data_IF_404183559678
#
_entry.id   IF_404183559678
#
_cell.length_a   1.000
_cell.length_b   1.000
_cell.length_c   1.000
_cell.angle_alpha   90.00
_cell.angle_beta   90.00
_cell.angle_gamma   90.00
#
_symmetry.space_group_name_H-M   'P 1'
#
loop_
_entity.id
_entity.type
_entity.pdbx_description
1 polymer ?
#
# COMPACT_ATOMS: atom_id res chain seq x y z
N UNK A 1 14.60 -27.93 11.38
CA UNK A 1 15.33 -28.19 10.29
C UNK A 1 15.66 -26.89 9.87
N UNK A 2 17.19 -26.63 9.80
CA UNK A 2 18.49 -25.32 9.33
C UNK A 2 17.90 -25.40 8.04
N UNK A 3 16.69 -24.48 7.82
CA UNK A 3 16.98 -23.95 5.96
C UNK A 3 18.17 -22.96 5.99
N UNK A 4 19.16 -23.77 4.66
CA UNK A 4 19.80 -23.01 4.24
C UNK A 4 19.61 -21.95 3.16
N UNK A 5 19.75 -20.95 3.07
CA UNK A 5 19.86 -19.36 2.26
C UNK A 5 21.14 -19.80 1.55
N UNK A 6 20.93 -19.81 0.04
CA UNK A 6 22.47 -19.45 -0.67
C UNK A 6 21.99 -17.44 -1.34
N UNK A 7 22.78 -17.10 -1.25
CA UNK A 7 22.73 -15.90 -2.03
C UNK A 7 23.23 -15.90 -4.02
N UNK A 8 22.72 -15.76 -5.04
CA UNK A 8 22.75 -15.70 -6.19
C UNK A 8 23.49 -14.00 -6.20
N UNK A 9 24.20 -13.56 -6.98
CA UNK A 9 24.20 -11.97 -7.47
C UNK A 9 24.48 -12.57 -9.16
N UNK A 10 24.02 -11.57 -10.20
CA UNK A 10 23.59 -11.75 -11.35
C UNK A 10 24.29 -9.79 -11.57
N UNK A 11 24.27 -10.01 -12.86
CA UNK A 11 24.91 -8.42 -13.21
C UNK A 11 24.54 -8.31 -14.70
N UNK A 12 23.94 -7.29 -15.06
CA UNK A 12 23.31 -7.17 -16.26
C UNK A 12 24.04 -6.13 -17.10
N UNK A 13 24.43 -5.81 -18.12
CA UNK A 13 24.84 -4.79 -19.08
C UNK A 13 24.36 -3.39 -19.15
N UNK A 14 23.32 -3.60 -18.87
CA UNK A 14 22.46 -2.36 -18.76
C UNK A 14 21.24 -2.40 -17.79
N UNK A 15 20.65 -1.33 -17.52
CA UNK A 15 19.12 -1.68 -16.72
C UNK A 15 17.99 -2.35 -17.46
N UNK A 16 18.15 -2.02 -19.07
CA UNK A 16 16.63 -2.38 -19.75
C UNK A 16 17.01 -4.59 -19.35
N UNK A 17 18.32 -4.58 -19.85
CA UNK A 17 18.66 -5.68 -19.49
C UNK A 17 18.53 -6.91 -18.28
N UNK A 18 18.46 -6.19 -16.95
CA UNK A 18 18.14 -6.49 -15.22
C UNK A 18 16.83 -5.91 -15.19
N UNK A 19 15.82 -5.27 -15.97
CA UNK A 19 14.71 -4.99 -15.96
C UNK A 19 13.93 -6.49 -16.37
N UNK A 20 14.18 -6.40 -17.71
CA UNK A 20 13.32 -7.19 -18.97
C UNK A 20 13.55 -9.05 -18.05
N UNK A 21 14.69 -9.26 -17.32
CA UNK A 21 14.90 -10.65 -17.00
C UNK A 21 14.24 -10.78 -15.69
N UNK A 22 14.24 -9.99 -14.84
CA UNK A 22 13.16 -9.91 -13.75
C UNK A 22 11.72 -9.62 -13.63
N UNK A 23 11.54 -9.14 -14.51
CA UNK A 23 10.07 -8.00 -14.60
C UNK A 23 9.52 -8.57 -15.96
N UNK A 24 9.96 -9.05 -16.48
CA UNK A 24 9.51 -8.91 -18.36
C UNK A 24 8.57 -10.20 -18.45
N UNK A 25 8.46 -10.64 -19.79
CA UNK A 25 8.55 -10.19 -20.91
C UNK A 25 8.39 -8.73 -21.28
N UNK A 26 9.63 -8.03 -21.41
CA UNK A 26 9.20 -6.99 -21.62
C UNK A 26 8.55 -6.69 -23.15
N UNK A 27 7.52 -5.52 -23.76
CA UNK A 27 7.27 -4.09 -23.17
C UNK A 27 6.51 -4.91 -22.29
N UNK A 28 5.17 -5.70 -22.03
CA UNK A 28 4.17 -6.26 -21.13
C UNK A 28 4.48 -6.58 -20.05
N UNK A 29 5.27 -7.20 -19.48
CA UNK A 29 5.61 -7.72 -18.19
C UNK A 29 4.81 -9.29 -18.57
N UNK A 30 4.55 -9.64 -16.59
CA UNK A 30 4.42 -10.90 -16.66
C UNK A 30 3.12 -10.87 -15.71
N UNK A 31 2.64 -9.47 -15.10
CA UNK A 31 1.96 -8.87 -13.65
C UNK A 31 0.50 -9.13 -14.13
N UNK A 32 -0.14 -9.99 -13.42
CA UNK A 32 -1.94 -9.65 -13.40
C UNK A 32 -2.25 -8.58 -12.99
N UNK A 33 -3.39 -7.95 -13.63
CA UNK A 33 -4.22 -7.02 -13.06
C UNK A 33 -5.21 -7.84 -12.51
N UNK A 34 -5.85 -7.29 -11.54
CA UNK A 34 -6.93 -7.43 -10.34
C UNK A 34 -6.23 -8.06 -9.11
N UNK A 35 -6.15 -7.19 -8.09
CA UNK A 35 -5.62 -7.91 -6.82
C UNK A 35 -6.85 -7.06 -5.70
N UNK A 36 -6.96 -7.57 -4.50
CA UNK A 36 -7.19 -7.03 -3.66
C UNK A 36 -5.97 -6.98 -3.03
N UNK A 37 -5.60 -5.77 -2.20
CA UNK A 37 -4.47 -5.06 -1.97
C UNK A 37 -4.58 -4.45 -0.85
N UNK A 38 -3.93 -4.49 0.37
CA UNK A 38 -3.71 -3.48 1.29
C UNK A 38 -1.95 -3.55 1.89
N UNK A 39 -1.47 -2.31 2.56
CA UNK A 39 -0.25 -2.41 3.11
C UNK A 39 0.08 -1.30 4.00
N UNK A 40 1.58 -1.17 4.10
CA UNK A 40 2.25 -0.10 5.38
C UNK A 40 3.41 -0.20 4.70
N UNK A 41 3.57 1.19 4.96
CA UNK A 41 5.17 1.75 5.38
C UNK A 41 5.69 1.35 6.50
N UNK A 42 6.44 0.83 6.44
CA UNK A 42 7.50 0.66 7.26
C UNK A 42 8.80 1.55 7.58
N UNK A 43 8.57 2.13 8.91
CA UNK A 43 9.57 2.82 9.60
C UNK A 43 10.75 2.40 9.69
N UNK A 44 12.31 3.05 9.10
CA UNK A 44 13.27 2.35 9.13
C UNK A 44 13.79 2.00 10.81
N UNK A 45 13.13 2.74 11.61
CA UNK A 45 12.78 2.92 13.34
C UNK A 45 12.85 1.35 13.80
N UNK A 46 11.58 0.83 13.27
CA UNK A 46 10.54 -0.69 13.53
C UNK A 46 11.90 -1.46 13.03
N UNK A 47 12.38 -1.46 11.81
CA UNK A 47 13.67 -2.26 11.03
C UNK A 47 14.61 -2.44 11.86
N UNK A 48 15.28 -1.66 12.54
CA UNK A 48 16.81 -1.21 13.00
C UNK A 48 16.25 -1.43 14.71
N UNK A 49 15.25 -1.59 15.35
CA UNK A 49 15.19 -2.05 16.78
C UNK A 49 15.10 -3.46 16.66
N UNK A 50 15.45 -4.22 17.21
CA UNK A 50 15.24 -6.16 17.78
C UNK A 50 13.69 -6.08 18.05
N UNK A 51 13.00 -5.61 19.17
CA UNK A 51 11.91 -6.16 19.08
C UNK A 51 10.77 -5.55 18.42
N UNK A 52 10.68 -4.61 17.84
CA UNK A 52 10.13 -4.12 16.94
C UNK A 52 9.94 -5.05 15.67
N UNK A 53 11.29 -5.04 15.27
CA UNK A 53 10.99 -6.12 13.92
C UNK A 53 10.74 -7.68 14.24
N UNK A 54 11.44 -8.09 15.39
CA UNK A 54 10.67 -9.36 15.96
C UNK A 54 8.79 -9.19 16.03
N UNK A 55 8.07 -7.71 16.14
CA UNK A 55 6.78 -7.74 16.03
C UNK A 55 6.76 -7.92 14.59
N UNK A 56 7.22 -7.08 13.75
CA UNK A 56 6.62 -7.16 12.94
C UNK A 56 7.03 -8.57 11.58
N UNK A 57 8.48 -9.24 12.29
CA UNK A 57 7.96 -10.56 11.50
C UNK A 57 6.75 -11.59 12.50
N UNK A 58 6.42 -11.08 13.72
CA UNK A 58 5.73 -11.82 14.23
C UNK A 58 4.30 -11.84 13.41
N UNK A 59 3.94 -10.45 13.21
CA UNK A 59 2.49 -9.54 11.81
C UNK A 59 2.95 -10.69 10.45
N UNK A 60 3.85 -10.63 10.24
CA UNK A 60 3.96 -11.67 8.73
C UNK A 60 3.76 -12.63 8.68
N UNK A 61 4.36 -13.51 9.96
CA UNK A 61 3.97 -15.43 9.91
C UNK A 61 2.76 -15.47 10.35
N UNK A 62 1.66 -13.90 10.64
CA UNK A 62 0.52 -14.60 10.75
C UNK A 62 -0.19 -14.90 9.25
N UNK A 63 0.58 -14.29 8.51
CA UNK A 63 -0.13 -13.80 7.41
C UNK A 63 0.30 -14.80 6.11
N UNK A 64 1.61 -15.02 6.16
CA UNK A 64 2.29 -15.98 5.23
C UNK A 64 1.64 -17.42 5.12
N UNK A 65 0.90 -17.85 6.19
CA UNK A 65 0.63 -19.65 5.92
C UNK A 65 -0.59 -19.38 5.36
N UNK A 66 -1.62 -18.50 4.85
CA UNK A 66 -2.72 -17.88 4.37
C UNK A 66 -2.17 -18.16 2.91
N UNK A 67 -2.93 -19.31 2.10
CA UNK A 67 -2.25 -19.51 0.77
C UNK A 67 -2.95 -18.54 -0.37
N UNK A 68 -3.97 -17.69 0.05
CA UNK A 68 -4.82 -16.69 -1.03
C UNK A 68 -3.95 -15.55 -1.37
N UNK A 69 -2.92 -15.16 -0.47
CA UNK A 69 -2.08 -14.21 -0.34
C UNK A 69 -0.79 -14.26 -0.15
N UNK A 70 0.25 -13.13 -0.87
CA UNK A 70 1.40 -12.78 -1.07
C UNK A 70 1.65 -12.01 -0.72
N UNK A 71 2.78 -11.82 -0.21
CA UNK A 71 3.52 -10.13 0.52
C UNK A 71 5.00 -9.93 0.10
N UNK A 72 4.58 -8.71 -0.82
CA UNK A 72 5.35 -8.08 -1.68
C UNK A 72 6.17 -7.23 -0.43
N UNK A 73 7.70 -6.67 -0.83
CA UNK A 73 8.57 -6.11 -0.05
C UNK A 73 9.51 -5.21 -0.93
N UNK A 74 9.37 -3.44 -0.79
CA UNK A 74 9.66 -3.03 -1.69
C UNK A 74 10.41 -1.61 -0.62
N UNK A 75 12.00 -2.27 -0.59
CA UNK A 75 13.31 -1.06 0.07
C UNK A 75 13.57 -0.05 -0.82
N UNK A 76 13.31 0.64 -0.18
CA UNK A 76 14.05 1.98 -0.79
C UNK A 76 14.82 2.89 0.28
N UNK A 77 15.70 3.74 0.01
CA UNK A 77 15.95 5.22 0.33
C UNK A 77 15.57 6.27 -0.15
N UNK A 78 14.04 6.86 0.34
CA UNK A 78 13.99 8.19 -0.16
C UNK A 78 13.72 9.69 0.54
N UNK A 79 14.58 9.12 1.29
CA UNK A 79 14.45 10.02 3.13
C UNK A 79 15.13 11.26 2.58
N UNK A 80 15.61 11.54 1.47
CA UNK A 80 15.96 12.96 1.05
C UNK A 80 15.28 13.74 0.12
N UNK A 81 14.11 14.87 0.31
CA UNK A 81 13.63 15.50 -0.38
C UNK A 81 13.86 16.24 -1.74
N UNK A 82 13.10 16.00 -2.43
CA UNK A 82 13.01 16.69 -3.82
C UNK A 82 13.29 17.89 -3.59
N UNK A 83 14.26 18.81 -4.32
CA UNK A 83 14.46 20.22 -4.32
C UNK A 83 13.45 20.86 -4.67
N UNK A 84 11.99 20.80 -4.83
CA UNK A 84 11.04 21.38 -5.69
C UNK A 84 9.96 20.64 -4.24
N UNK A 85 9.37 21.21 -3.80
CA UNK A 85 8.36 20.97 -2.82
C UNK A 85 7.20 20.48 -3.48
N UNK A 86 6.78 19.03 -3.23
CA UNK A 86 5.67 18.34 -3.43
C UNK A 86 4.84 17.80 -2.76
N UNK A 87 3.69 16.80 -2.91
CA UNK A 87 2.77 16.40 -2.31
C UNK A 87 3.37 15.07 -2.31
N UNK A 88 4.36 14.66 -1.80
CA UNK A 88 4.23 13.29 -1.41
C UNK A 88 4.18 12.82 0.01
N UNK A 89 3.61 12.09 0.25
CA UNK A 89 3.49 11.60 1.89
C UNK A 89 4.50 11.69 2.44
N UNK A 90 4.85 12.25 3.40
CA UNK A 90 5.95 12.23 4.20
C UNK A 90 6.09 10.96 5.23
N UNK A 91 5.47 9.46 5.29
CA UNK A 91 5.55 8.59 5.74
C UNK A 91 7.27 8.30 4.67
N UNK A 92 7.06 8.36 3.72
CA UNK A 92 7.88 7.75 2.77
C UNK A 92 9.49 8.24 3.22
N UNK A 93 9.64 9.58 3.89
CA UNK A 93 10.83 10.48 4.08
C UNK A 93 11.56 9.06 5.10
N UNK A 94 10.34 8.06 6.11
CA UNK A 94 10.91 7.54 7.55
C UNK A 94 11.19 6.06 7.28
N UNK A 95 10.48 5.48 6.22
CA UNK A 95 9.81 4.42 5.89
C UNK A 95 11.09 3.91 5.23
N UNK A 96 11.61 2.29 5.65
CA UNK A 96 12.68 1.47 5.08
C UNK A 96 11.99 0.70 3.60
N UNK A 97 10.85 0.64 4.05
CA UNK A 97 10.33 -0.33 2.95
C UNK A 97 8.72 -0.18 3.04
N UNK A 98 8.24 -0.04 2.17
CA UNK A 98 6.83 -0.59 1.75
C UNK A 98 6.34 -2.07 1.69
N UNK A 99 5.89 -2.50 2.53
CA UNK A 99 5.24 -3.98 2.49
C UNK A 99 3.63 -3.60 2.24
N UNK A 100 3.37 -4.46 0.73
CA UNK A 100 1.56 -5.26 0.70
C UNK A 100 1.33 -6.45 0.74
N UNK A 101 0.24 -6.77 0.88
CA UNK A 101 -0.26 -8.11 1.04
C UNK A 101 -1.27 -7.30 -0.08
N UNK A 102 -1.50 -8.64 -0.53
CA UNK A 102 -1.80 -8.58 -1.60
C UNK A 102 -2.69 -10.41 -1.90
N UNK A 103 -4.11 -10.55 -2.28
CA UNK A 103 -4.83 -11.52 -3.15
C UNK A 103 -4.85 -11.46 -4.45
N UNK A 104 -4.64 -11.80 -5.31
CA UNK A 104 -5.10 -11.91 -6.84
C UNK A 104 -6.65 -12.36 -6.94
N UNK A 105 -7.55 -11.86 -7.80
CA UNK A 105 -8.90 -12.15 -7.83
C UNK A 105 -8.95 -13.79 -8.71
N UNK A 106 -9.41 -14.54 -8.33
CA UNK A 106 -10.04 -15.65 -8.42
C UNK A 106 -11.26 -15.69 -9.97
N UNK A 107 -11.23 -15.32 -10.88
CA UNK A 107 -11.80 -16.12 -11.94
C UNK A 107 -13.75 -16.94 -11.64
N UNK A 108 -12.39 -17.93 -10.92
CA UNK A 108 -13.61 -19.21 -11.16
C UNK A 108 -13.97 -19.37 -9.43
N UNK A 109 -13.99 -18.57 -8.91
CA UNK A 109 -14.84 -18.05 -7.67
C UNK A 109 -15.60 -16.79 -7.48
N UNK A 110 -16.53 -17.15 -6.45
CA UNK A 110 -17.80 -16.25 -6.89
C UNK A 110 -17.31 -14.67 -5.99
N UNK A 111 -17.84 -13.80 -6.01
CA UNK A 111 -17.74 -12.13 -5.68
C UNK A 111 -17.79 -12.83 -3.96
N UNK A 112 -18.57 -13.28 -3.50
CA UNK A 112 -18.72 -13.25 -1.80
C UNK A 112 -17.16 -13.92 -1.58
N UNK A 113 -16.73 -15.08 -2.41
CA UNK A 113 -15.56 -15.91 -1.60
C UNK A 113 -14.50 -14.78 -2.07
N UNK A 114 -14.00 -13.96 -3.24
CA UNK A 114 -12.85 -12.79 -3.62
C UNK A 114 -13.38 -11.65 -2.21
N UNK A 115 -14.49 -11.58 -1.80
CA UNK A 115 -14.39 -10.24 -0.94
C UNK A 115 -14.36 -10.45 0.32
N UNK A 116 -13.95 -11.98 0.86
CA UNK A 116 -13.92 -11.99 2.02
C UNK A 116 -12.14 -11.47 2.21
N UNK A 117 -11.39 -12.06 1.02
CA UNK A 117 -10.12 -11.20 1.34
C UNK A 117 -9.79 -9.87 1.53
N UNK A 118 -10.81 -9.19 1.10
CA UNK A 118 -10.69 -7.87 1.21
C UNK A 118 -11.28 -7.39 2.62
N UNK A 119 -11.98 -7.82 3.45
CA UNK A 119 -12.24 -7.59 4.77
C UNK A 119 -11.18 -8.58 5.35
N UNK A 120 -10.44 -9.30 5.18
CA UNK A 120 -9.01 -9.75 5.79
C UNK A 120 -8.11 -8.27 5.71
N UNK A 121 -8.21 -8.01 4.75
CA UNK A 121 -7.03 -6.56 4.45
C UNK A 121 -7.42 -5.56 5.40
N UNK A 122 -8.61 -5.62 5.25
CA UNK A 122 -9.27 -4.05 6.05
C UNK A 122 -9.23 -4.55 7.83
N UNK A 123 -9.35 -5.61 8.09
CA UNK A 123 -10.13 -5.83 9.13
C UNK A 123 -8.66 -6.60 10.04
N UNK A 124 -8.03 -7.55 9.34
CA UNK A 124 -6.87 -7.97 9.83
C UNK A 124 -6.00 -7.69 9.65
N UNK A 125 -5.64 -7.84 8.35
CA UNK A 125 -4.03 -7.43 8.24
C UNK A 125 -3.21 -6.50 7.89
N UNK A 126 -4.05 -5.23 7.07
CA UNK A 126 -3.42 -4.34 7.73
C UNK A 126 -3.50 -3.63 8.95
N UNK A 127 -4.58 -4.11 9.13
CA UNK A 127 -4.31 -3.57 11.36
C UNK A 127 -2.87 -4.26 11.66
N UNK A 128 -2.47 -5.45 12.14
CA UNK A 128 -0.80 -5.72 12.01
C UNK A 128 -0.39 -5.11 12.32
N UNK A 129 0.13 -5.15 10.46
CA UNK A 129 1.22 -3.91 10.20
C UNK A 129 1.11 -2.72 10.73
N UNK A 130 -0.11 -1.84 10.91
CA UNK A 130 -0.68 -0.55 11.58
C UNK A 130 -0.16 -0.55 13.01
N UNK A 131 -0.59 -1.61 13.66
CA UNK A 131 0.16 -1.78 14.92
C UNK A 131 1.27 -1.53 15.44
N UNK A 132 2.35 -2.24 14.29
CA UNK A 132 3.90 -2.53 14.82
C UNK A 132 4.55 -1.05 13.98
N UNK A 133 3.88 -0.73 12.59
CA UNK A 133 4.49 0.62 11.89
C UNK A 133 4.12 2.25 12.39
N UNK A 134 2.98 2.11 13.39
CA UNK A 134 2.50 2.64 14.37
C UNK A 134 1.76 3.92 13.23
N UNK A 135 1.16 4.85 13.83
CA UNK A 135 0.29 5.45 13.10
C UNK A 135 0.54 6.80 12.04
N UNK A 136 1.82 6.87 12.65
CA UNK A 136 2.24 8.07 11.63
C UNK A 136 2.68 7.47 10.25
N UNK A 137 3.01 6.25 10.22
CA UNK A 137 3.61 5.69 9.15
C UNK A 137 3.28 5.71 7.45
N UNK A 138 1.82 5.43 7.74
CA UNK A 138 1.05 5.56 6.62
C UNK A 138 0.59 4.28 5.57
N UNK A 139 0.00 4.75 4.84
CA UNK A 139 -0.14 3.26 3.12
C UNK A 139 0.63 4.39 1.76
N UNK A 140 0.45 3.49 0.80
CA UNK A 140 1.10 3.87 -0.31
C UNK A 140 -0.50 4.10 -1.21
N UNK A 141 -0.96 5.17 -1.11
CA UNK A 141 -2.56 4.99 -1.59
C UNK A 141 -2.77 4.38 -2.85
N UNK A 142 -1.90 4.62 -3.99
CA UNK A 142 -1.84 3.58 -5.02
C UNK A 142 -2.33 1.91 -4.95
N UNK A 143 -2.11 1.60 -3.91
CA UNK A 143 -1.83 0.26 -3.33
C UNK A 143 -2.41 -0.17 -1.80
N UNK A 144 -3.60 0.55 -1.01
CA UNK A 144 -3.62 0.77 -0.11
C UNK A 144 -5.05 -0.05 -0.09
N UNK A 145 -5.41 -0.47 0.84
CA UNK A 145 -7.01 -0.77 1.62
C UNK A 145 -7.77 0.34 0.94
N UNK A 146 -8.81 0.15 0.22
CA UNK A 146 -10.04 1.44 -0.38
C UNK A 146 -10.71 1.78 0.30
N UNK A 147 -10.54 0.65 1.80
CA UNK A 147 -11.58 0.88 2.80
C UNK A 147 -11.04 1.48 4.10
N UNK A 148 -9.88 2.09 3.95
CA UNK A 148 -9.09 2.40 5.16
C UNK A 148 -9.93 3.73 5.86
N UNK A 149 -10.22 3.00 6.93
CA UNK A 149 -10.96 4.15 8.03
C UNK A 149 -10.28 5.66 8.00
N UNK A 150 -9.40 5.86 8.17
CA UNK A 150 -8.45 7.13 8.34
C UNK A 150 -7.70 7.48 7.23
N UNK A 151 -8.12 7.49 6.16
CA UNK A 151 -7.42 7.40 4.71
C UNK A 151 -6.85 8.93 4.37
N UNK A 152 -7.41 9.94 5.18
CA UNK A 152 -6.92 11.09 5.20
C UNK A 152 -5.46 11.25 5.63
N UNK A 153 -5.55 10.81 7.22
CA UNK A 153 -4.02 10.63 7.78
C UNK A 153 -3.05 9.78 7.48
N UNK A 154 -3.90 8.32 7.09
CA UNK A 154 -2.72 7.46 6.62
C UNK A 154 -2.31 7.66 4.73
N UNK A 155 -3.24 8.15 4.24
CA UNK A 155 -2.30 8.48 2.64
C UNK A 155 -2.09 9.79 2.50
N UNK A 156 -2.51 10.65 3.35
CA UNK A 156 -1.59 12.17 3.15
C UNK A 156 -0.80 12.77 4.06
N UNK A 157 -1.56 12.51 5.23
CA UNK A 157 -1.09 13.03 6.67
C UNK A 157 -0.96 14.68 7.38
N UNK A 158 -0.09 15.15 7.27
CA UNK A 158 -0.37 16.45 7.98
C UNK A 158 -0.37 17.34 6.87
N UNK A 159 -0.17 17.25 5.36
CA UNK A 159 -0.68 17.97 4.22
C UNK A 159 -1.84 18.15 3.75
N UNK A 160 -2.67 16.93 4.32
CA UNK A 160 -4.38 16.59 3.88
C UNK A 160 -5.08 17.97 4.14
N UNK A 161 -4.79 18.69 4.82
CA UNK A 161 -5.67 20.27 4.80
C UNK A 161 -5.11 21.38 3.92
N UNK A 162 -3.58 21.20 3.47
CA UNK A 162 -3.49 21.85 1.96
C UNK A 162 -3.73 21.11 1.04
N UNK A 163 -3.77 19.98 0.88
CA UNK A 163 -4.30 19.59 -0.49
C UNK A 163 -5.81 19.84 -0.65
N UNK A 164 -6.78 19.55 0.25
CA UNK A 164 -8.40 19.75 0.39
C UNK A 164 -8.32 21.28 -0.16
N UNK A 165 -7.46 22.06 0.76
CA UNK A 165 -7.65 23.78 0.05
C UNK A 165 -7.26 24.46 -1.45
N UNK A 166 -6.38 23.67 -2.07
CA UNK A 166 -6.39 23.44 -3.40
C UNK A 166 -7.23 22.61 -4.44
N UNK A 167 -7.43 21.92 -3.38
CA UNK A 167 -8.81 20.73 -4.26
C UNK A 167 -9.95 21.91 -3.93
N UNK A 168 -10.35 22.54 -3.05
CA UNK A 168 -11.55 23.62 -3.08
C UNK A 168 -11.41 24.72 -4.17
N UNK A 169 -10.48 24.78 -4.41
CA UNK A 169 -9.92 26.09 -5.44
C UNK A 169 -9.87 25.81 -6.98
N UNK A 170 -9.69 24.14 -7.21
CA UNK A 170 -9.96 24.23 -8.60
C UNK A 170 -11.21 23.15 -8.68
N UNK A 171 -11.49 23.07 -7.99
CA UNK A 171 -12.91 21.52 -7.97
C UNK A 171 -13.68 21.95 -6.83
N UNK A 172 -14.47 23.49 -7.04
CA UNK A 172 -15.30 24.29 -5.42
C UNK A 172 -16.57 23.15 -5.35
N UNK A 173 -16.96 22.67 -6.45
CA UNK A 173 -18.18 21.69 -6.60
C UNK A 173 -17.52 20.39 -6.43
N UNK A 174 -16.82 19.63 -6.01
CA UNK A 174 -16.47 18.64 -6.20
C UNK A 174 -16.62 17.76 -7.04
N UNK A 175 -16.65 17.80 -8.30
CA UNK A 175 -16.86 16.93 -9.49
C UNK A 175 -16.34 15.97 -9.63
N UNK A 176 -15.18 16.03 -9.41
CA UNK A 176 -13.88 14.67 -9.38
C UNK A 176 -14.13 14.00 -8.21
N UNK A 177 -14.75 12.59 -8.13
CA UNK A 177 -14.67 11.82 -7.16
C UNK A 177 -13.88 11.03 -7.50
N UNK A 178 -13.09 10.24 -6.65
CA UNK A 178 -12.73 9.20 -6.14
C UNK A 178 -12.38 8.34 -4.70
N UNK A 179 -12.80 7.55 -4.26
CA UNK A 179 -12.57 6.52 -3.17
C UNK A 179 -11.56 6.79 -2.73
N UNK A 180 -11.18 7.70 -1.18
CA UNK A 180 -10.22 8.08 -0.33
C UNK A 180 -9.51 8.88 -1.12
N UNK A 181 -9.59 9.40 -2.05
CA UNK A 181 -9.38 10.98 -2.58
C UNK A 181 -9.63 12.13 -1.49
N UNK A 182 -8.63 13.13 -2.00
CA UNK A 182 -8.82 14.61 -1.39
C UNK A 182 -10.08 15.32 -1.46
N UNK A 183 -10.89 15.08 -0.63
CA UNK A 183 -12.07 15.46 -0.64
C UNK A 183 -13.28 14.49 -1.02
N UNK A 184 -12.91 13.66 -1.18
CA UNK A 184 -13.92 12.17 -1.12
C UNK A 184 -15.09 12.28 -0.03
N UNK A 185 -14.50 12.53 0.86
CA UNK A 185 -15.41 13.02 2.55
C UNK A 185 -16.77 13.87 2.27
N UNK A 186 -16.70 14.63 0.92
CA UNK A 186 -17.81 15.53 0.77
C UNK A 186 -19.12 14.34 -0.19
N UNK A 187 -18.91 13.34 -0.19
CA UNK A 187 -19.57 12.25 -1.15
C UNK A 187 -20.08 11.44 -0.17
N UNK A 188 -20.95 10.44 -0.18
CA UNK A 188 -21.33 9.25 0.69
C UNK A 188 -21.95 8.32 -0.93
N UNK A 189 -21.51 7.15 -0.09
CA UNK A 189 -21.66 6.47 -1.65
C UNK A 189 -22.84 5.47 -1.01
N UNK A 190 -24.16 5.62 -1.74
CA UNK A 190 -25.34 4.86 -1.28
C UNK A 190 -25.15 3.15 -1.40
N UNK A 191 -25.89 2.34 -0.68
CA UNK A 191 -26.54 0.97 -0.63
C UNK A 191 -26.81 0.61 -2.05
N UNK A 192 -27.16 1.48 -3.13
CA UNK A 192 -27.68 1.31 -4.12
C UNK A 192 -26.71 1.68 -5.62
N UNK A 193 -25.24 2.05 -5.22
CA UNK A 193 -24.15 2.43 -5.53
C UNK A 193 -24.50 3.87 -6.29
N UNK A 194 -25.52 5.13 -5.68
CA UNK A 194 -25.39 6.21 -5.94
C UNK A 194 -24.58 7.07 -5.11
N UNK A 195 -23.76 8.33 -5.52
CA UNK A 195 -22.89 9.48 -5.26
C UNK A 195 -23.95 10.36 -4.14
N UNK A 196 -24.24 10.63 -2.98
CA UNK A 196 -24.93 11.80 -2.29
C UNK A 196 -24.58 12.50 -1.98
N UNK A 197 -24.49 13.47 -1.76
CA UNK A 197 -23.56 14.62 -0.74
C UNK A 197 -23.77 14.19 0.48
N UNK A 198 -22.48 14.25 1.42
CA UNK A 198 -22.23 13.93 3.09
C UNK A 198 -23.41 15.38 3.55
#
# INVERSE_FOLDING_TARGET
>A
MARSTSLTISTFDNYYAFFDAYFGPLPFGSYTNAQVQGGRLIPRTVLAKSADNAALTAALRTIAPNPAFHIVGIGADVSTRAFVPNAVFPGWRTAGSWIEIAANWDYDQTYATNAVNETLITDDYVPLLQAVSGPDSGAYMNEADPHQPDFQSQFFGDIYARLRSIKNVFDPNHIFYGNALVGSDEWVLGADGRLCRA
#
